data_IF_906164790394
#
_entry.id   IF_906164790394
#
_cell.length_a   1.000
_cell.length_b   1.000
_cell.length_c   1.000
_cell.angle_alpha   90.00
_cell.angle_beta   90.00
_cell.angle_gamma   90.00
#
_symmetry.space_group_name_H-M   'P 1'
#
loop_
_entity.id
_entity.type
_entity.pdbx_description
1 polymer ?
#
# COMPACT_ATOMS: atom_id res chain seq x y z
N UNK A 1 34.29 76.69 -15.17
CA UNK A 1 35.22 75.32 -15.31
C UNK A 1 34.59 74.31 -14.60
N UNK A 2 34.39 72.80 -14.52
CA UNK A 2 34.33 71.43 -13.94
C UNK A 2 34.22 71.83 -12.46
N UNK A 3 33.29 70.75 -12.00
CA UNK A 3 33.39 69.21 -11.42
C UNK A 3 32.30 68.37 -11.03
N UNK A 4 31.63 67.64 -12.17
CA UNK A 4 31.06 66.32 -11.41
C UNK A 4 29.47 66.63 -11.20
N UNK A 5 28.58 65.09 -12.39
CA UNK A 5 28.94 64.19 -12.20
C UNK A 5 28.69 63.35 -10.81
N UNK A 6 27.59 62.62 -11.01
CA UNK A 6 26.33 61.71 -11.73
C UNK A 6 25.45 60.59 -10.71
N UNK A 7 24.67 60.38 -11.17
CA UNK A 7 23.60 59.19 -11.57
C UNK A 7 22.55 58.85 -9.22
N UNK A 8 21.28 59.21 -10.20
CA UNK A 8 20.47 58.59 -9.13
C UNK A 8 20.08 57.18 -9.09
N UNK A 9 20.85 56.27 -7.91
CA UNK A 9 19.95 55.24 -8.18
C UNK A 9 19.07 55.20 -6.49
N UNK A 10 18.42 54.06 -6.17
CA UNK A 10 17.59 52.72 -7.14
C UNK A 10 16.21 52.26 -6.82
N UNK A 11 16.12 51.53 -7.51
CA UNK A 11 14.51 51.10 -7.46
C UNK A 11 14.20 50.49 -6.15
N UNK A 12 12.81 50.81 -5.84
CA UNK A 12 12.60 50.23 -4.75
C UNK A 12 11.14 49.54 -5.11
N UNK A 13 11.32 47.81 -4.71
CA UNK A 13 10.92 46.78 -4.91
C UNK A 13 9.71 46.66 -4.31
N UNK A 14 7.96 46.23 -4.79
CA UNK A 14 7.03 45.50 -4.01
C UNK A 14 7.17 44.40 -4.78
N UNK A 15 8.12 43.19 -4.62
CA UNK A 15 7.50 41.73 -4.73
C UNK A 15 6.50 41.33 -3.82
N UNK A 16 5.49 40.90 -4.19
CA UNK A 16 4.56 40.06 -3.34
C UNK A 16 4.78 38.38 -3.18
N UNK A 17 5.59 38.20 -2.06
CA UNK A 17 5.42 37.18 -2.36
C UNK A 17 4.44 36.54 -1.55
N UNK A 18 3.89 35.68 -2.43
CA UNK A 18 2.52 34.79 -1.81
C UNK A 18 3.29 33.65 -0.99
N UNK A 19 3.15 33.86 0.07
CA UNK A 19 3.22 32.60 1.03
C UNK A 19 2.09 31.47 0.40
N UNK A 20 2.67 30.66 -0.96
CA UNK A 20 2.05 29.65 -1.27
C UNK A 20 2.69 28.58 -0.14
N UNK A 21 2.11 28.73 0.97
CA UNK A 21 2.33 27.49 1.75
C UNK A 21 2.24 26.21 1.01
N UNK A 22 3.62 25.83 1.14
CA UNK A 22 3.69 23.92 0.52
C UNK A 22 2.74 23.63 1.81
N UNK A 23 1.66 23.28 0.98
CA UNK A 23 0.59 22.11 1.61
C UNK A 23 1.72 20.99 1.44
N UNK A 24 2.42 20.75 2.65
CA UNK A 24 2.50 19.69 3.61
C UNK A 24 1.16 19.43 4.12
N UNK A 25 0.44 18.61 3.05
CA UNK A 25 -0.44 17.88 3.77
C UNK A 25 -0.06 16.50 4.51
N UNK A 26 0.45 17.24 5.69
CA UNK A 26 0.64 16.16 6.76
C UNK A 26 -1.42 15.52 7.16
N UNK A 27 -1.04 14.47 6.12
CA UNK A 27 -1.91 13.39 6.58
C UNK A 27 -1.21 12.95 7.72
N UNK A 28 -0.90 12.77 8.70
CA UNK A 28 -0.86 11.45 9.54
C UNK A 28 -1.91 10.24 9.39
N UNK A 29 -1.20 9.86 7.54
CA UNK A 29 -1.59 8.50 7.62
C UNK A 29 -0.43 7.76 8.01
N UNK A 30 -1.23 7.00 9.72
CA UNK A 30 -0.11 6.39 10.55
C UNK A 30 0.15 5.56 8.81
N UNK A 31 1.52 5.69 9.08
CA UNK A 31 2.54 5.28 7.99
C UNK A 31 2.57 3.68 7.87
N UNK A 32 0.99 3.36 7.13
CA UNK A 32 0.79 2.16 6.83
C UNK A 32 1.19 1.68 5.78
N UNK A 33 2.30 0.71 5.50
CA UNK A 33 2.33 0.01 4.10
C UNK A 33 1.48 -0.51 3.75
N UNK A 34 0.24 -0.22 3.07
CA UNK A 34 -0.81 -0.61 2.59
C UNK A 34 -0.43 -2.00 1.34
N UNK A 35 -0.21 -3.26 1.26
CA UNK A 35 -0.85 -3.99 0.28
C UNK A 35 -1.68 -4.75 -0.49
N UNK A 36 -1.97 -4.54 -1.50
CA UNK A 36 -3.09 -4.94 -2.17
C UNK A 36 -2.88 -5.93 -3.29
N UNK A 37 -3.33 -7.41 -2.86
CA UNK A 37 -3.17 -8.25 -3.55
C UNK A 37 -4.62 -8.28 -4.28
N UNK A 38 -4.21 -8.98 -5.82
CA UNK A 38 -5.51 -8.85 -7.08
C UNK A 38 -5.26 -9.35 -8.17
N UNK A 39 -6.04 -9.96 -8.96
CA UNK A 39 -5.85 -10.74 -10.19
C UNK A 39 -5.18 -12.29 -9.87
N UNK A 40 -3.50 -12.61 -10.80
CA UNK A 40 -3.52 -13.93 -10.17
C UNK A 40 -2.21 -13.84 -9.06
N UNK A 41 -2.58 -14.74 -8.28
CA UNK A 41 -1.27 -14.58 -7.26
C UNK A 41 -0.10 -15.15 -7.58
N UNK A 42 0.45 -14.47 -7.17
CA UNK A 42 2.47 -15.16 -7.44
C UNK A 42 3.25 -15.25 -6.24
N UNK A 43 3.75 -16.52 -6.20
CA UNK A 43 4.36 -17.33 -5.47
C UNK A 43 5.44 -16.35 -5.15
N UNK A 44 5.77 -16.47 -3.72
CA UNK A 44 6.69 -15.40 -2.64
C UNK A 44 6.53 -13.97 -2.78
N UNK A 45 5.04 -13.86 -2.79
CA UNK A 45 4.68 -12.07 -2.41
C UNK A 45 5.16 -11.70 -1.41
N UNK A 46 6.26 -10.83 -1.36
CA UNK A 46 6.81 -10.13 0.10
C UNK A 46 5.74 -9.17 0.31
N UNK A 47 5.10 -10.18 1.87
CA UNK A 47 4.37 -9.20 2.45
C UNK A 47 5.05 -8.24 4.04
N UNK A 48 6.02 -8.78 4.63
CA UNK A 48 6.86 -8.41 5.13
C UNK A 48 6.88 -7.43 6.01
N UNK A 49 6.46 -6.07 5.48
CA UNK A 49 6.85 -4.50 5.34
C UNK A 49 5.07 -4.06 5.52
N UNK A 50 4.05 -4.92 4.78
CA UNK A 50 3.04 -4.51 4.93
C UNK A 50 2.07 -4.23 5.99
N UNK A 51 1.08 -3.25 6.89
CA UNK A 51 0.86 -3.31 7.83
C UNK A 51 -0.73 -3.50 7.73
N UNK A 52 -1.21 -3.32 6.66
CA UNK A 52 -2.75 -3.88 6.05
C UNK A 52 -2.54 -4.26 4.71
N UNK A 53 -2.62 -5.52 4.90
CA UNK A 53 -3.17 -6.39 3.54
C UNK A 53 -4.52 -6.59 3.25
N UNK A 54 -4.58 -6.43 1.84
CA UNK A 54 -6.17 -6.80 1.24
C UNK A 54 -6.18 -7.28 0.19
N UNK A 55 -6.71 -8.48 0.40
CA UNK A 55 -7.24 -9.75 -0.65
C UNK A 55 -8.11 -9.25 -0.91
N UNK A 56 -7.65 -8.93 -2.52
CA UNK A 56 -9.61 -8.53 -3.09
C UNK A 56 -9.62 -9.70 -4.78
N UNK A 57 -10.87 -9.90 -4.57
CA UNK A 57 -11.26 -10.93 -5.94
C UNK A 57 -9.74 -11.32 -6.49
N UNK A 58 -8.91 -12.47 -5.61
CA UNK A 58 -8.01 -13.02 -6.01
C UNK A 58 -8.05 -14.17 -6.57
N UNK A 59 -7.44 -14.69 -7.42
CA UNK A 59 -7.24 -16.09 -8.55
C UNK A 59 -5.70 -16.67 -7.87
N UNK A 60 -5.66 -17.91 -6.82
CA UNK A 60 -4.89 -18.80 -6.51
C UNK A 60 -4.57 -20.09 -7.90
N UNK A 61 -3.99 -20.16 -8.46
CA UNK A 61 -3.85 -20.89 -9.05
C UNK A 61 -3.10 -22.35 -8.23
N UNK A 62 -3.66 -23.25 -9.24
CA UNK A 62 -3.71 -25.08 -8.47
C UNK A 62 -2.59 -25.47 -8.27
N UNK A 63 -2.74 -26.01 -7.23
CA UNK A 63 -1.46 -26.17 -5.94
C UNK A 63 -0.67 -25.81 -5.36
N UNK A 64 -1.02 -24.51 -5.33
CA UNK A 64 -0.59 -23.19 -4.41
C UNK A 64 -1.31 -23.03 -3.52
N UNK A 65 -0.30 -22.15 -2.55
CA UNK A 65 -0.78 -21.79 -1.57
C UNK A 65 -0.74 -20.03 -1.19
N UNK A 66 -1.74 -19.62 -0.78
CA UNK A 66 -1.87 -18.08 -0.33
C UNK A 66 -0.95 -18.05 0.94
N UNK A 67 0.31 -17.77 0.92
CA UNK A 67 1.27 -17.57 1.66
C UNK A 67 1.22 -16.51 2.19
N UNK A 68 0.68 -16.06 3.65
CA UNK A 68 0.67 -15.01 4.65
C UNK A 68 1.19 -14.96 5.55
N UNK A 69 2.31 -16.05 5.47
CA UNK A 69 2.55 -16.35 6.79
C UNK A 69 3.74 -15.22 7.36
N UNK A 70 4.52 -14.63 6.58
CA UNK A 70 5.35 -13.47 6.82
C UNK A 70 4.50 -11.78 6.65
N UNK A 71 3.25 -12.30 7.28
CA UNK A 71 2.46 -10.70 7.77
C UNK A 71 3.31 -10.11 8.68
N UNK A 72 3.31 -8.98 9.21
CA UNK A 72 4.17 -8.17 9.77
C UNK A 72 2.98 -8.50 11.38
N UNK A 73 4.32 -7.94 12.51
CA UNK A 73 3.60 -8.16 13.66
C UNK A 73 2.84 -7.07 13.93
N UNK A 74 0.99 -7.21 14.34
CA UNK A 74 0.32 -6.14 14.30
C UNK A 74 -0.54 -5.75 12.93
N UNK A 75 -0.27 -6.93 11.93
CA UNK A 75 -0.79 -6.61 10.94
C UNK A 75 -2.70 -6.56 10.86
N UNK A 76 -3.00 -6.01 10.03
CA UNK A 76 -4.54 -6.48 9.50
C UNK A 76 -4.63 -6.74 8.00
N UNK A 77 -5.36 -7.94 8.08
CA UNK A 77 -5.17 -8.55 6.50
C UNK A 77 -7.05 -8.59 6.82
N UNK A 78 -7.12 -8.14 5.22
CA UNK A 78 -8.81 -7.76 4.68
C UNK A 78 -8.81 -8.62 3.89
N UNK A 79 -9.95 -10.03 3.87
CA UNK A 79 -10.42 -10.24 2.30
C UNK A 79 -11.90 -9.79 1.84
N UNK A 80 -11.37 -9.60 1.10
CA UNK A 80 -12.77 -8.56 -0.12
C UNK A 80 -13.19 -9.57 -1.29
N UNK A 81 -14.19 -9.37 -1.85
CA UNK A 81 -14.74 -9.99 -3.37
C UNK A 81 -14.16 -11.81 -3.04
N UNK A 82 -14.26 -12.39 -4.35
CA UNK A 82 -14.32 -13.75 -4.43
C UNK A 82 -12.72 -14.13 -4.27
N UNK A 83 -11.96 -14.72 -3.56
CA UNK A 83 -10.57 -15.32 -3.63
C UNK A 83 -10.68 -17.00 -3.91
N UNK A 84 -10.42 -17.13 -5.47
CA UNK A 84 -10.85 -18.56 -5.48
C UNK A 84 -9.77 -19.25 -5.80
N UNK A 85 -9.64 -20.68 -5.46
CA UNK A 85 -8.48 -21.30 -4.74
C UNK A 85 -8.78 -22.27 -6.71
N UNK A 86 -8.38 -22.69 -7.61
CA UNK A 86 -8.47 -23.22 -9.03
C UNK A 86 -7.81 -24.54 -8.61
N UNK A 87 -8.69 -25.57 -8.92
CA UNK A 87 -9.14 -26.69 -9.00
C UNK A 87 -7.83 -27.39 -8.84
N UNK A 88 -7.17 -28.48 -8.13
CA UNK A 88 -6.38 -29.53 -8.11
C UNK A 88 -6.16 -30.38 -6.93
N UNK A 89 -5.89 -32.11 -7.42
CA UNK A 89 -5.55 -32.82 -6.39
C UNK A 89 -4.54 -32.74 -5.51
N UNK A 90 -4.18 -32.11 -4.15
CA UNK A 90 -2.66 -31.90 -3.17
C UNK A 90 -3.01 -32.08 -2.42
N UNK A 91 -1.83 -32.14 -1.18
CA UNK A 91 -2.00 -32.05 0.18
C UNK A 91 -2.58 -30.55 1.17
N UNK A 92 -2.43 -29.61 0.14
CA UNK A 92 -2.80 -28.43 0.74
C UNK A 92 -1.73 -27.37 1.49
N UNK A 93 -1.48 -26.61 2.20
CA UNK A 93 -3.29 -25.85 2.54
C UNK A 93 -3.74 -25.04 1.24
N UNK A 94 -4.62 -24.42 1.28
CA UNK A 94 -4.76 -23.58 0.13
C UNK A 94 -4.76 -22.18 0.46
N UNK A 95 -4.73 -22.03 2.17
CA UNK A 95 -4.36 -20.63 3.00
C UNK A 95 -2.90 -20.82 4.31
N UNK A 96 -2.04 -20.24 4.21
CA UNK A 96 -1.05 -20.36 5.18
C UNK A 96 -1.38 -18.79 6.05
N UNK A 97 -1.68 -18.68 6.89
CA UNK A 97 -1.76 -17.71 8.06
C UNK A 97 -0.60 -18.19 9.27
N UNK A 98 0.57 -16.72 9.51
CA UNK A 98 1.00 -17.06 10.09
C UNK A 98 1.48 -15.43 10.48
N UNK A 99 1.82 -15.13 11.98
CA UNK A 99 2.66 -14.38 12.39
C UNK A 99 1.62 -14.18 13.85
N UNK A 100 2.27 -12.75 14.36
CA UNK A 100 2.10 -12.67 15.54
C UNK A 100 0.95 -11.08 15.90
N UNK A 101 -0.09 -11.10 17.07
CA UNK A 101 -1.12 -10.30 17.09
C UNK A 101 -1.67 -9.76 15.75
N UNK A 102 -1.90 -10.44 14.56
CA UNK A 102 -2.72 -10.92 13.61
C UNK A 102 -4.51 -10.34 13.85
N UNK A 103 -4.99 -9.33 12.78
CA UNK A 103 -6.28 -8.92 12.90
C UNK A 103 -6.63 -9.44 11.58
N UNK A 104 -7.28 -10.82 11.58
CA UNK A 104 -8.12 -10.72 10.34
C UNK A 104 -9.40 -11.09 10.12
N UNK A 105 -10.19 -10.57 8.73
CA UNK A 105 -11.32 -9.67 8.22
C UNK A 105 -11.60 -9.86 7.41
N UNK A 106 -12.85 -10.12 7.13
CA UNK A 106 -13.56 -10.09 5.69
C UNK A 106 -14.88 -9.75 5.61
N UNK A 107 -15.31 -9.04 4.37
CA UNK A 107 -16.31 -9.33 3.99
C UNK A 107 -16.68 -9.86 2.22
N UNK A 108 -15.48 -10.52 2.11
CA UNK A 108 -15.77 -11.46 1.26
C UNK A 108 -15.71 -13.07 1.24
N UNK A 109 -15.41 -13.84 0.15
CA UNK A 109 -15.60 -15.43 0.08
C UNK A 109 -14.13 -16.02 0.06
N UNK A 110 -13.83 -17.21 0.08
CA UNK A 110 -12.84 -18.09 0.07
C UNK A 110 -13.42 -18.76 -1.16
N UNK A 111 -13.22 -19.41 -1.92
CA UNK A 111 -14.16 -19.97 -2.72
C UNK A 111 -12.77 -21.61 -2.99
N UNK A 112 -13.20 -22.79 -2.05
CA UNK A 112 -12.03 -23.59 -2.53
C UNK A 112 -12.86 -24.94 -3.93
N UNK A 113 -13.78 -24.14 -4.35
CA UNK A 113 -14.48 -25.47 -6.13
C UNK A 113 -14.40 -26.80 -5.21
N UNK A 114 -14.43 -26.99 -4.36
CA UNK A 114 -14.70 -28.74 -3.19
C UNK A 114 -16.29 -28.91 -3.99
N UNK A 115 -16.34 -30.20 -4.53
CA UNK A 115 -17.89 -30.70 -4.67
C UNK A 115 -18.35 -31.52 -3.96
#
# INVERSE_FOLDING_TARGET
MKLFSTTLAALSLLVATTNGTLMLRMEAEDSSIGCNLTGTYKNDTDISSCTAITVNSLRVPPGVTLDLSKAKKGAIIQFKGTTIFEAQKWAGPLVLLGGTNLTVKGTGFLDGQGS
#
